data_IF_366322378739
#
_entry.id   IF_366322378739
#
_cell.length_a   1.000
_cell.length_b   1.000
_cell.length_c   1.000
_cell.angle_alpha   90.00
_cell.angle_beta   90.00
_cell.angle_gamma   90.00
#
_symmetry.space_group_name_H-M   'P 1'
#
loop_
_entity.id
_entity.type
_entity.pdbx_description
1 polymer ?
#
# COMPACT_ATOMS: atom_id res chain seq x y z
N UNK A 1 7.56 6.70 12.40
CA UNK A 1 6.09 5.98 13.78
C UNK A 1 5.18 7.02 13.12
N UNK A 2 4.68 7.98 11.86
CA UNK A 2 3.45 7.94 11.15
C UNK A 2 3.89 8.84 9.73
N UNK A 3 5.09 8.47 9.51
CA UNK A 3 5.05 9.45 7.95
C UNK A 3 5.34 7.93 6.80
N UNK A 4 5.19 6.75 7.06
CA UNK A 4 5.08 5.49 6.60
C UNK A 4 3.54 5.50 5.96
N UNK A 5 3.02 6.47 6.42
CA UNK A 5 1.25 5.96 6.64
C UNK A 5 0.95 6.77 5.05
N UNK A 6 1.60 7.90 5.43
CA UNK A 6 0.96 9.50 4.48
C UNK A 6 1.73 8.92 3.05
N UNK A 7 3.08 8.31 3.72
CA UNK A 7 4.08 7.88 1.60
C UNK A 7 3.10 6.98 0.87
N UNK A 8 2.87 6.20 1.79
CA UNK A 8 2.34 4.95 1.35
C UNK A 8 0.88 4.88 0.88
N UNK A 9 0.11 5.66 1.30
CA UNK A 9 -0.95 6.69 0.76
C UNK A 9 -0.98 7.35 -0.35
N UNK A 10 0.21 8.28 -0.27
CA UNK A 10 0.48 8.95 -1.61
C UNK A 10 1.30 7.44 -2.63
N UNK A 11 1.70 6.74 -2.79
CA UNK A 11 1.68 5.44 -3.16
C UNK A 11 0.88 4.71 -3.61
N UNK A 12 0.27 4.57 -3.12
CA UNK A 12 -1.58 4.12 -3.21
C UNK A 12 -1.70 5.10 -4.24
N UNK A 13 -2.44 6.11 -3.85
CA UNK A 13 -2.85 7.14 -5.12
C UNK A 13 -1.78 7.20 -6.11
N UNK A 14 -0.60 7.12 -6.34
CA UNK A 14 0.21 7.25 -7.82
C UNK A 14 -0.45 5.80 -8.60
N UNK A 15 -0.62 4.73 -7.34
CA UNK A 15 -1.18 3.49 -8.50
C UNK A 15 -1.87 3.68 -9.25
N UNK A 16 -2.83 4.51 -8.92
CA UNK A 16 -4.21 4.83 -10.11
C UNK A 16 -3.82 5.49 -11.16
N UNK A 17 -2.68 6.24 -10.96
CA UNK A 17 -2.33 6.92 -12.35
C UNK A 17 -1.81 5.80 -13.71
N UNK A 18 -2.48 5.73 -14.48
CA UNK A 18 -1.55 4.78 -15.50
C UNK A 18 -0.31 4.85 -15.36
N UNK A 19 0.05 6.34 -15.62
CA UNK A 19 1.54 6.56 -15.96
C UNK A 19 2.59 6.39 -14.89
N UNK A 20 2.35 6.47 -13.59
CA UNK A 20 2.98 6.04 -12.49
C UNK A 20 2.80 5.02 -11.78
N UNK A 21 2.02 4.31 -12.05
CA UNK A 21 1.57 2.83 -11.70
C UNK A 21 2.66 1.47 -11.54
N UNK A 22 3.60 1.47 -12.38
CA UNK A 22 5.15 0.73 -12.28
C UNK A 22 6.06 1.48 -11.29
N UNK A 23 6.14 2.69 -10.94
CA UNK A 23 6.96 3.04 -10.28
C UNK A 23 6.46 2.67 -9.06
N UNK A 24 5.09 3.10 -8.50
CA UNK A 24 4.59 2.99 -7.43
C UNK A 24 4.42 1.48 -7.11
N UNK A 25 4.47 0.88 -7.96
CA UNK A 25 4.43 -0.45 -7.86
C UNK A 25 5.77 -1.49 -6.96
N UNK A 26 6.85 -0.61 -7.45
CA UNK A 26 8.50 -1.14 -7.86
C UNK A 26 8.81 -0.80 -6.11
N UNK A 27 8.44 0.85 -5.96
CA UNK A 27 8.38 1.51 -4.48
C UNK A 27 7.42 0.45 -3.60
N UNK A 28 6.46 -0.32 -3.68
CA UNK A 28 5.68 -0.88 -2.83
C UNK A 28 6.11 -2.03 -2.61
N UNK A 29 6.98 -2.60 -3.75
CA UNK A 29 7.38 -3.90 -3.39
C UNK A 29 8.99 -3.67 -2.60
N UNK A 30 9.39 -2.85 -2.82
CA UNK A 30 10.62 -2.45 -2.08
C UNK A 30 10.36 -2.08 -0.29
N UNK A 31 9.25 -1.62 -0.12
CA UNK A 31 8.35 -1.33 1.10
C UNK A 31 7.95 -2.51 1.34
N UNK A 32 7.47 -3.71 1.22
CA UNK A 32 7.09 -5.14 1.38
C UNK A 32 7.98 -5.62 1.79
N UNK A 33 9.05 -5.49 1.00
CA UNK A 33 10.18 -6.03 1.63
C UNK A 33 10.33 -5.96 3.18
N UNK A 34 9.86 -4.78 3.86
CA UNK A 34 10.11 -4.58 5.40
C UNK A 34 8.73 -5.41 6.04
N UNK A 35 9.16 -5.41 7.40
CA UNK A 35 8.38 -6.28 7.84
C UNK A 35 7.06 -5.73 8.46
N UNK A 36 6.93 -3.90 8.52
CA UNK A 36 6.41 -3.13 9.22
C UNK A 36 4.96 -2.79 7.79
N UNK A 37 5.45 -3.05 6.74
CA UNK A 37 4.43 -2.77 5.59
C UNK A 37 2.87 -3.51 5.50
N UNK A 38 3.34 -4.63 6.17
CA UNK A 38 1.63 -4.94 6.67
C UNK A 38 0.70 -4.29 7.43
N UNK A 39 1.26 -4.01 8.63
CA UNK A 39 0.53 -3.18 9.61
C UNK A 39 0.33 -1.80 9.59
N UNK A 40 0.96 -1.40 8.21
CA UNK A 40 0.93 0.21 7.57
C UNK A 40 -0.21 -0.12 6.85
N UNK A 41 -0.39 -1.14 6.21
CA UNK A 41 -1.81 -1.10 4.84
C UNK A 41 -3.04 -1.58 6.15
N UNK A 42 -2.86 -2.30 6.64
CA UNK A 42 -3.92 -2.73 7.79
C UNK A 42 -4.40 -1.61 8.34
N UNK A 43 -3.52 -0.19 8.90
CA UNK A 43 -4.26 1.01 9.22
C UNK A 43 -4.82 1.87 8.14
N UNK A 44 -3.99 1.53 6.95
CA UNK A 44 -5.06 2.18 6.01
C UNK A 44 -6.13 2.24 5.70
N UNK A 45 -6.30 0.48 5.61
CA UNK A 45 -7.53 0.10 4.93
C UNK A 45 -8.82 0.04 6.43
N UNK A 46 -8.19 0.26 7.57
CA UNK A 46 -8.58 0.88 8.85
C UNK A 46 -9.55 2.32 9.18
N UNK A 47 -8.27 2.64 8.04
CA UNK A 47 -8.77 4.14 7.79
C UNK A 47 -9.64 5.03 7.10
N UNK A 48 -11.34 5.30 7.79
CA UNK A 48 -11.99 5.98 6.96
C UNK A 48 -12.17 6.98 6.60
N UNK A 49 -11.20 8.03 7.28
CA UNK A 49 -10.52 9.21 7.01
C UNK A 49 -10.06 8.91 4.75
N UNK A 50 -9.78 8.08 4.60
CA UNK A 50 -9.07 8.05 3.38
C UNK A 50 -10.04 7.53 1.94
N UNK A 51 -9.55 8.47 0.91
CA UNK A 51 -10.75 8.00 0.11
C UNK A 51 -10.86 6.36 -0.30
N UNK A 52 -12.33 5.99 -0.91
CA UNK A 52 -12.26 4.48 -1.01
C UNK A 52 -11.32 3.87 -2.20
N UNK A 53 -11.14 3.96 -3.10
CA UNK A 53 -10.16 4.19 -3.64
C UNK A 53 -8.90 3.87 -3.51
N UNK A 54 -8.17 4.39 -2.79
CA UNK A 54 -6.72 4.49 -1.66
C UNK A 54 -6.75 3.04 -0.86
N UNK A 55 -8.18 2.93 -0.51
CA UNK A 55 -8.49 1.67 0.40
C UNK A 55 -8.68 0.14 -0.10
N UNK A 56 -9.16 0.56 -1.11
CA UNK A 56 -9.23 -0.82 -2.42
C UNK A 56 -7.84 -0.81 -2.31
N UNK A 57 -7.11 0.13 -2.78
CA UNK A 57 -5.64 -0.28 -3.52
C UNK A 57 -4.85 -1.13 -2.46
N UNK A 58 -4.90 -0.18 -1.13
CA UNK A 58 -4.20 -0.71 0.47
C UNK A 58 -4.48 -2.77 -0.13
N UNK A 59 -6.05 -2.87 0.34
CA UNK A 59 -6.57 -4.22 0.01
C UNK A 59 -6.15 -4.76 -0.57
N UNK A 60 -5.82 -4.33 -2.02
CA UNK A 60 -5.22 -5.29 -2.98
C UNK A 60 -3.64 -5.75 -2.75
N UNK A 61 -2.77 -4.78 -2.55
CA UNK A 61 -1.80 -4.96 -2.22
C UNK A 61 -1.35 -5.88 -0.84
N UNK A 62 -2.47 -5.38 0.24
CA UNK A 62 -1.72 -6.15 1.49
C UNK A 62 -2.77 -7.90 1.22
N UNK A 63 -3.83 -8.34 0.05
CA UNK A 63 -3.97 -9.38 -0.54
C UNK A 63 -2.87 -10.37 -1.37
N UNK A 64 -2.06 -9.15 -1.74
CA UNK A 64 -1.21 -9.89 -2.81
C UNK A 64 0.24 -10.06 -1.90
N UNK A 65 0.44 -9.71 -1.03
CA UNK A 65 1.29 -9.25 -0.22
C UNK A 65 1.69 -10.80 0.85
N UNK A 66 0.23 -11.13 1.12
CA UNK A 66 -0.31 -12.21 2.07
C UNK A 66 0.59 -13.25 1.06
N UNK A 67 -0.02 -13.35 0.06
CA UNK A 67 -0.39 -14.43 -1.16
C UNK A 67 1.07 -14.44 -1.23
N UNK A 68 1.92 -13.77 -1.77
CA UNK A 68 3.07 -13.74 -2.03
C UNK A 68 4.37 -14.30 -0.90
N UNK A 69 3.85 -14.17 0.38
CA UNK A 69 4.79 -14.53 1.21
C UNK A 69 4.20 -15.43 2.59
N UNK A 70 3.10 -16.23 2.40
CA UNK A 70 2.18 -17.14 2.68
C UNK A 70 2.93 -18.88 2.16
N UNK A 71 3.14 -18.98 2.86
CA UNK A 71 3.78 -20.65 2.44
C UNK A 71 2.31 -21.97 2.04
#
# INVERSE_FOLDING_TARGET
MAADIGHISQLLNATLDPSQHRKAENALKQEASKAQYSLALLNIVSSDSLPANTRLAASLAFKNFIRSNYV
#
